data_IF_750155488511
#
_entry.id   IF_750155488511
#
_cell.length_a   1.000
_cell.length_b   1.000
_cell.length_c   1.000
_cell.angle_alpha   90.00
_cell.angle_beta   90.00
_cell.angle_gamma   90.00
#
_symmetry.space_group_name_H-M   'P 1'
#
loop_
_entity.id
_entity.type
_entity.pdbx_description
1 polymer ?
#
# COMPACT_ATOMS: atom_id res chain seq x y z
N UNK A 1 13.31 -12.38 0.04
CA UNK A 1 12.06 -11.56 0.35
C UNK A 1 11.52 -11.11 -0.61
N UNK A 2 9.75 -11.51 -0.53
CA UNK A 2 9.11 -10.94 -1.62
C UNK A 2 9.34 -9.68 -2.35
N UNK A 3 9.04 -9.20 -3.73
CA UNK A 3 9.17 -7.89 -3.56
C UNK A 3 7.68 -7.79 -3.98
N UNK A 4 7.13 -6.60 -3.65
CA UNK A 4 5.40 -6.22 -4.31
C UNK A 4 5.89 -4.41 -4.39
N UNK A 5 4.59 -3.65 -4.76
CA UNK A 5 4.55 -2.79 -5.17
C UNK A 5 2.74 -2.17 -4.23
N UNK A 6 3.16 -1.22 -3.86
CA UNK A 6 2.18 -0.39 -2.92
C UNK A 6 1.67 1.08 -3.35
N UNK A 7 0.77 1.46 -4.25
CA UNK A 7 0.29 2.49 -4.96
C UNK A 7 -0.66 3.13 -4.38
N UNK A 8 -0.90 4.29 -3.73
CA UNK A 8 -1.50 5.58 -3.78
C UNK A 8 -1.98 6.47 -4.16
N UNK A 9 -3.34 6.46 -5.42
CA UNK A 9 -3.38 7.54 -5.96
C UNK A 9 -4.03 8.94 -5.32
N UNK A 10 -3.98 9.81 -5.57
CA UNK A 10 -4.37 11.18 -4.93
C UNK A 10 -4.96 11.51 -5.80
N UNK A 11 -6.16 12.50 -5.14
CA UNK A 11 -7.03 13.19 -5.68
C UNK A 11 -8.19 14.60 -4.79
N UNK A 12 -7.98 15.36 -5.10
CA UNK A 12 -9.20 16.24 -4.24
C UNK A 12 -9.20 15.71 -3.00
N UNK A 13 -7.99 15.48 -2.47
CA UNK A 13 -7.70 15.05 -0.84
C UNK A 13 -8.39 13.85 -0.79
N UNK A 14 -7.99 12.78 -1.66
CA UNK A 14 -8.27 11.25 -1.12
C UNK A 14 -7.35 10.70 -1.45
N UNK A 15 -7.20 9.49 -1.18
CA UNK A 15 -6.71 8.33 -1.77
C UNK A 15 -7.42 7.39 -2.12
N UNK A 16 -7.38 6.90 -3.19
CA UNK A 16 -7.76 5.63 -3.99
C UNK A 16 -7.19 4.38 -3.13
N UNK A 17 -8.33 3.67 -2.44
CA UNK A 17 -8.33 2.74 -1.45
C UNK A 17 -8.81 1.68 -1.97
N UNK A 18 -8.19 0.27 -1.82
CA UNK A 18 -8.81 -0.80 -2.15
C UNK A 18 -9.19 -1.84 -0.47
N UNK A 19 -10.94 -2.00 -0.61
CA UNK A 19 -11.44 -3.14 0.15
C UNK A 19 -11.32 -4.76 -0.51
N UNK A 20 -10.44 -4.86 0.35
CA UNK A 20 -10.27 -6.37 -0.12
C UNK A 20 -11.47 -7.42 0.58
N UNK A 21 -12.53 -7.62 0.13
CA UNK A 21 -13.26 -8.66 0.39
C UNK A 21 -13.41 -9.44 -0.29
N UNK A 22 -12.90 -9.82 -1.60
CA UNK A 22 -13.05 -10.61 -2.51
C UNK A 22 -12.27 -12.03 -2.41
N UNK A 23 -11.37 -12.36 -1.98
CA UNK A 23 -10.64 -13.43 -1.49
C UNK A 23 -10.60 -13.53 -0.27
N UNK A 24 -10.71 -15.11 0.68
CA UNK A 24 -11.08 -15.67 1.68
C UNK A 24 -9.40 -15.67 2.73
N UNK A 25 -8.53 -16.18 1.76
CA UNK A 25 -7.21 -16.65 2.20
C UNK A 25 -6.24 -15.73 2.29
N UNK A 26 -6.68 -14.22 2.24
CA UNK A 26 -5.93 -13.35 1.61
C UNK A 26 -6.16 -12.56 2.96
N UNK A 27 -4.16 -12.31 3.33
CA UNK A 27 -3.33 -11.84 4.95
C UNK A 27 -4.45 -10.34 5.27
N UNK A 28 -4.73 -9.87 4.36
CA UNK A 28 -4.98 -8.12 3.60
C UNK A 28 -7.11 -8.30 3.83
N UNK A 29 -6.95 -9.87 4.47
CA UNK A 29 -8.61 -10.10 4.09
C UNK A 29 -9.51 -8.82 5.07
N UNK A 30 -10.27 -8.39 3.99
CA UNK A 30 -11.73 -7.45 4.57
C UNK A 30 -10.48 -5.85 5.32
N UNK A 31 -9.58 -5.82 5.06
CA UNK A 31 -8.36 -4.84 5.06
C UNK A 31 -8.49 -3.67 3.86
N UNK A 32 -8.33 -2.51 4.06
CA UNK A 32 -8.16 -1.31 3.30
C UNK A 32 -6.87 -1.33 2.93
N UNK A 33 -6.58 -1.45 1.81
CA UNK A 33 -4.99 -1.26 1.41
C UNK A 33 -4.82 -0.16 0.03
N UNK A 34 -3.42 -0.16 -0.38
CA UNK A 34 -3.45 0.37 -1.88
C UNK A 34 -3.45 -0.63 -2.62
N UNK A 35 -3.02 -0.47 -3.68
CA UNK A 35 -3.20 -0.77 -5.15
C UNK A 35 -1.75 -1.31 -5.59
N UNK A 36 -1.41 -2.50 -5.75
CA UNK A 36 -0.21 -2.98 -6.24
C UNK A 36 -0.36 -4.61 -6.06
N UNK A 37 1.20 -4.95 -6.53
CA UNK A 37 1.22 -6.66 -6.50
C UNK A 37 2.35 -6.88 -6.79
N UNK A 38 3.00 -8.28 -6.85
CA UNK A 38 4.30 -8.84 -6.75
C UNK A 38 5.05 -8.62 -8.14
N UNK A 39 6.39 -8.55 -8.15
CA UNK A 39 7.25 -8.16 -9.29
C UNK A 39 6.80 -9.21 -10.50
N UNK A 40 6.75 -9.39 -11.83
CA UNK A 40 7.16 -9.98 -12.49
C UNK A 40 8.79 -10.15 -12.66
N UNK A 41 9.04 -11.32 -13.94
CA UNK A 41 9.92 -11.15 -14.00
C UNK A 41 10.44 -10.38 -14.98
N UNK A 42 12.05 -9.72 -14.40
CA UNK A 42 12.59 -8.53 -15.13
C UNK A 42 11.87 -7.33 -14.79
N UNK A 43 10.89 -6.99 -14.01
CA UNK A 43 10.73 -6.01 -13.65
C UNK A 43 11.32 -5.15 -12.70
N UNK A 44 11.11 -3.91 -12.65
CA UNK A 44 11.73 -2.64 -11.67
C UNK A 44 10.43 -2.42 -10.77
N UNK A 45 10.70 -1.33 -9.62
CA UNK A 45 9.49 -0.92 -8.82
C UNK A 45 8.81 -0.06 -9.60
N UNK A 46 9.13 0.58 -10.66
CA UNK A 46 8.32 1.68 -11.25
C UNK A 46 7.44 1.36 -12.18
N UNK A 47 7.95 0.00 -13.14
CA UNK A 47 7.66 -1.10 -13.88
C UNK A 47 6.39 -1.79 -13.05
N UNK A 48 6.69 -2.43 -12.49
CA UNK A 48 5.59 -2.93 -11.53
C UNK A 48 4.54 -2.60 -10.77
N UNK A 49 4.69 -0.80 -10.38
CA UNK A 49 3.74 -0.15 -9.94
C UNK A 49 3.02 0.22 -11.23
N UNK A 50 3.53 0.56 -12.01
CA UNK A 50 2.76 1.04 -13.17
C UNK A 50 1.75 0.19 -13.64
N UNK A 51 2.54 -1.16 -14.13
CA UNK A 51 1.70 -2.44 -14.43
C UNK A 51 0.30 -2.91 -13.64
N UNK A 52 0.59 -2.93 -12.42
CA UNK A 52 -0.60 -3.20 -11.30
C UNK A 52 -1.65 -2.07 -11.01
N UNK A 53 -1.43 -1.15 -10.96
CA UNK A 53 -2.70 0.21 -10.94
C UNK A 53 -3.20 0.22 -11.94
N UNK A 54 -2.38 0.03 -13.66
CA UNK A 54 -3.56 -0.22 -14.52
C UNK A 54 -4.07 -1.26 -14.78
N UNK A 55 -3.87 -2.24 -13.97
CA UNK A 55 -4.56 -4.10 -14.35
C UNK A 55 -5.75 -3.80 -13.43
N UNK A 56 -5.18 -3.28 -11.77
CA UNK A 56 -6.20 -3.26 -10.90
C UNK A 56 -7.17 -2.14 -11.06
N UNK A 57 -7.15 -0.77 -11.50
CA UNK A 57 -8.37 0.13 -11.25
C UNK A 57 -8.03 0.84 -12.73
N UNK A 58 -7.99 0.60 -13.61
CA UNK A 58 -8.19 0.99 -15.19
C UNK A 58 -7.45 2.36 -15.27
N UNK A 59 -6.46 2.90 -14.52
CA UNK A 59 -5.83 4.41 -14.34
C UNK A 59 -4.68 3.86 -14.76
N UNK A 60 -4.02 4.90 -15.32
CA UNK A 60 -2.37 4.45 -16.12
C UNK A 60 -1.98 6.20 -15.18
N UNK A 61 -0.83 5.81 -13.93
CA UNK A 61 -0.38 6.67 -13.52
C UNK A 61 0.83 7.09 -14.73
N UNK A 62 0.79 8.86 -14.28
CA UNK A 62 1.59 9.67 -15.02
C UNK A 62 3.28 10.38 -14.18
N UNK A 63 3.91 10.08 -13.90
CA UNK A 63 5.03 10.44 -12.75
C UNK A 63 4.70 10.35 -11.55
N UNK A 64 4.97 8.45 -11.20
CA UNK A 64 4.61 8.29 -10.34
C UNK A 64 5.88 8.73 -9.05
N UNK A 65 5.49 9.12 -7.77
CA UNK A 65 6.83 9.70 -7.14
C UNK A 65 7.22 8.08 -6.16
N UNK A 66 8.44 7.79 -6.30
CA UNK A 66 8.77 6.81 -5.25
C UNK A 66 8.78 7.13 -4.08
N UNK A 67 8.48 6.72 -2.77
CA UNK A 67 8.19 7.44 -1.68
C UNK A 67 9.19 6.71 -0.45
N UNK A 68 9.06 5.76 -0.36
CA UNK A 68 9.87 4.78 0.42
C UNK A 68 10.17 2.98 -0.20
N UNK A 69 10.13 2.31 1.43
CA UNK A 69 10.10 1.11 1.32
C UNK A 69 9.57 0.58 2.45
N UNK A 70 9.13 -0.22 2.69
CA UNK A 70 8.40 -0.94 3.71
C UNK A 70 8.60 -2.09 3.64
N UNK A 71 8.84 -2.71 4.33
CA UNK A 71 9.26 -4.26 5.26
C UNK A 71 7.79 -4.84 6.07
N UNK A 72 7.41 -5.93 5.73
CA UNK A 72 6.37 -6.33 6.07
C UNK A 72 6.43 -7.56 6.54
N UNK A 73 6.44 -8.09 7.85
CA UNK A 73 6.70 -9.32 8.33
C UNK A 73 5.73 -9.77 9.67
N UNK A 74 4.50 -10.72 9.35
CA UNK A 74 3.61 -11.21 9.87
C UNK A 74 3.60 -12.97 9.71
N UNK A 75 4.08 -13.74 10.84
CA UNK A 75 3.94 -15.33 10.52
C UNK A 75 2.34 -15.87 10.37
N UNK A 76 2.23 -16.28 9.48
CA UNK A 76 2.72 -17.45 8.97
C UNK A 76 3.18 -16.88 7.20
N UNK A 77 2.89 -15.72 7.27
CA UNK A 77 2.92 -15.16 5.73
C UNK A 77 4.30 -15.20 5.53
N UNK A 78 4.90 -15.33 4.05
CA UNK A 78 6.31 -14.96 3.58
C UNK A 78 6.24 -13.13 4.06
N UNK A 79 8.07 -13.25 4.36
CA UNK A 79 8.20 -11.48 4.55
C UNK A 79 7.82 -10.76 2.94
N UNK A 80 7.70 -9.89 2.99
CA UNK A 80 7.72 -8.88 1.93
C UNK A 80 7.86 -7.37 1.98
N UNK A 81 8.73 -7.30 1.05
CA UNK A 81 9.28 -5.74 0.74
C UNK A 81 8.24 -5.07 -0.26
N UNK A 82 7.57 -3.96 0.08
CA UNK A 82 6.92 -3.05 -0.40
C UNK A 82 7.20 -1.81 -0.78
N UNK A 83 7.58 -1.57 -2.25
CA UNK A 83 8.21 -0.38 -2.73
C UNK A 83 6.92 0.20 -3.14
N UNK A 84 6.68 1.64 -1.85
CA UNK A 84 5.65 2.57 -2.14
C UNK A 84 5.43 3.83 -2.32
N UNK A 85 4.52 3.85 -3.77
CA UNK A 85 4.36 4.81 -4.77
C UNK A 85 3.38 5.95 -4.12
N UNK A 86 3.32 7.35 -4.64
CA UNK A 86 2.16 8.15 -4.97
C UNK A 86 1.65 8.41 -5.84
N UNK A 87 1.21 8.98 -6.47
CA UNK A 87 0.41 9.37 -7.70
C UNK A 87 -0.37 10.49 -8.05
N UNK A 88 -0.41 11.42 -8.56
CA UNK A 88 -1.96 12.90 -8.31
C UNK A 88 -1.92 12.83 -9.93
N UNK A 89 -1.43 12.55 -10.87
CA UNK A 89 -1.53 12.53 -12.38
C UNK A 89 -1.39 11.01 -13.16
N UNK A 90 -3.06 10.72 -13.11
CA UNK A 90 -3.41 9.37 -13.68
C UNK A 90 -4.34 10.27 -15.00
N UNK A 91 -4.44 8.94 -15.79
CA UNK A 91 -6.05 9.10 -17.06
C UNK A 91 -6.01 7.64 -16.92
N UNK A 92 -7.14 7.40 -17.83
CA UNK A 92 -7.97 6.49 -17.64
C UNK A 92 -9.55 6.42 -16.68
N UNK A 93 -10.14 5.45 -17.19
CA UNK A 93 -11.52 5.50 -15.91
C UNK A 93 -11.78 4.75 -15.20
N UNK A 94 -12.03 4.62 -14.00
CA UNK A 94 -11.65 3.62 -12.67
C UNK A 94 -12.69 2.34 -12.99
N UNK A 95 -11.63 1.07 -12.74
CA UNK A 95 -13.21 -0.08 -13.10
C UNK A 95 -14.18 0.08 -11.89
N UNK A 96 -15.55 -0.42 -12.75
CA UNK A 96 -16.34 -0.76 -12.05
C UNK A 96 -15.82 -2.12 -11.19
N UNK A 97 -16.72 -1.97 -9.76
CA UNK A 97 -16.40 -3.06 -8.48
C UNK A 97 -16.78 -4.15 -9.14
N UNK A 98 -17.50 -5.16 -10.01
CA UNK A 98 -17.65 -6.18 -10.84
C UNK A 98 -16.27 -6.22 -11.73
N UNK A 99 -15.57 -5.55 -11.94
CA UNK A 99 -14.16 -5.76 -13.12
C UNK A 99 -13.13 -5.86 -11.86
N UNK A 100 -13.03 -5.21 -10.77
CA UNK A 100 -11.86 -5.50 -9.92
C UNK A 100 -12.07 -6.88 -9.45
N UNK A 101 -11.04 -7.49 -9.53
CA UNK A 101 -10.87 -9.40 -8.90
C UNK A 101 -10.95 -9.29 -7.51
N UNK A 102 -10.11 -8.04 -6.61
CA UNK A 102 -9.46 -8.18 -5.07
C UNK A 102 -10.34 -7.87 -4.32
N UNK A 103 -11.29 -6.73 -4.57
CA UNK A 103 -12.41 -6.04 -3.62
C UNK A 103 -13.27 -5.11 -4.71
N UNK A 104 -13.10 -3.80 -3.66
CA UNK A 104 -13.97 -2.41 -4.71
C UNK A 104 -12.96 -1.33 -3.95
N UNK A 105 -12.70 -0.58 -5.12
CA UNK A 105 -12.19 0.64 -4.78
C UNK A 105 -12.95 1.97 -4.69
N UNK A 106 -12.49 2.53 -3.46
CA UNK A 106 -13.29 3.92 -3.55
C UNK A 106 -12.00 4.76 -3.15
N UNK A 107 -12.46 6.09 -3.38
CA UNK A 107 -11.73 7.44 -2.82
C UNK A 107 -11.77 8.00 -1.44
N UNK A 108 -10.86 7.68 -0.60
CA UNK A 108 -10.96 8.19 0.84
C UNK A 108 -10.58 9.27 1.33
N UNK A 109 -11.05 10.05 2.02
CA UNK A 109 -10.33 11.15 2.49
C UNK A 109 -8.98 10.80 3.04
N UNK A 110 -8.33 12.13 2.92
CA UNK A 110 -6.82 11.47 3.39
C UNK A 110 -7.00 11.37 4.98
N UNK A 111 -7.88 12.28 5.57
CA UNK A 111 -8.00 12.31 7.04
C UNK A 111 -8.99 10.78 7.85
N UNK A 112 -10.00 10.28 7.20
CA UNK A 112 -10.77 8.97 7.23
C UNK A 112 -9.83 8.03 7.10
N UNK A 113 -8.65 7.97 6.24
CA UNK A 113 -8.13 6.54 6.27
C UNK A 113 -7.84 5.33 7.46
N UNK A 114 -7.46 6.57 8.15
CA UNK A 114 -6.44 5.99 9.61
C UNK A 114 -7.94 5.58 10.50
N UNK A 115 -9.10 5.85 10.11
CA UNK A 115 -10.25 5.21 10.91
C UNK A 115 -11.02 3.76 10.29
N UNK A 116 -10.35 3.59 9.23
CA UNK A 116 -10.66 2.70 8.26
C UNK A 116 -9.87 0.92 9.01
N UNK A 117 -10.35 -0.07 8.79
CA UNK A 117 -9.74 -1.49 9.39
C UNK A 117 -8.38 -1.08 7.97
N UNK A 118 -6.88 -0.58 8.70
CA UNK A 118 -6.15 -1.04 7.82
C UNK A 118 -5.14 -1.57 9.15
N UNK A 119 -3.69 -2.38 7.95
CA UNK A 119 -2.77 -2.30 9.36
C UNK A 119 -2.36 -1.04 10.15
N UNK A 120 -1.92 -1.62 11.24
CA UNK A 120 -1.48 -0.74 12.77
C UNK A 120 -0.09 0.84 11.94
N UNK A 121 0.93 0.02 11.08
CA UNK A 121 1.30 0.17 10.76
C UNK A 121 1.52 0.70 9.39
N UNK A 122 0.80 0.99 8.83
CA UNK A 122 0.42 1.35 7.77
C UNK A 122 -0.03 3.05 8.13
N UNK A 123 -0.86 3.15 9.48
CA UNK A 123 -0.99 4.36 9.88
C UNK A 123 0.79 5.40 10.04
N UNK A 124 1.45 4.64 10.25
CA UNK A 124 2.88 5.23 10.33
C UNK A 124 3.33 5.70 8.91
N UNK A 125 3.08 4.84 7.86
CA UNK A 125 3.43 5.63 6.88
C UNK A 125 2.66 6.77 6.58
N UNK A 126 1.15 6.50 6.33
CA UNK A 126 0.11 7.95 6.11
C UNK A 126 0.93 8.98 6.49
N UNK A 127 1.03 9.03 8.04
CA UNK A 127 1.90 10.31 8.63
C UNK A 127 2.97 10.24 7.72
N UNK A 128 3.89 9.91 7.34
CA UNK A 128 5.57 10.30 6.70
C UNK A 128 4.71 10.74 5.52
N UNK A 129 3.85 10.10 4.40
CA UNK A 129 3.47 10.66 3.44
C UNK A 129 2.56 12.13 3.51
N UNK A 130 2.11 12.28 4.31
CA UNK A 130 0.60 13.27 4.64
C UNK A 130 1.91 14.42 5.02
N UNK A 131 3.74 14.50 5.92
CA UNK A 131 4.07 15.31 5.98
C UNK A 131 5.24 15.61 5.02
N UNK A 132 5.14 15.17 3.77
CA UNK A 132 5.88 15.23 2.54
C UNK A 132 7.50 14.46 3.05
N UNK A 133 7.38 13.47 4.06
CA UNK A 133 8.75 12.51 4.22
C UNK A 133 9.94 12.90 3.36
N UNK A 134 11.17 12.95 3.46
CA UNK A 134 11.88 12.34 1.92
C UNK A 134 11.80 10.24 2.57
N UNK A 135 12.40 9.73 0.92
CA UNK A 135 12.65 8.65 0.81
C UNK A 135 12.82 7.80 2.61
N UNK A 136 12.21 6.91 2.42
CA UNK A 136 12.13 6.28 3.80
C UNK A 136 12.18 4.71 3.75
N UNK A 137 13.04 4.13 4.59
CA UNK A 137 12.61 2.69 5.13
C UNK A 137 11.90 2.45 6.44
N UNK A 138 10.98 1.70 6.35
CA UNK A 138 10.27 1.55 7.16
C UNK A 138 9.95 0.02 7.44
N UNK A 139 10.44 -0.38 8.56
CA UNK A 139 10.12 -2.34 8.78
C UNK A 139 9.17 -2.55 10.12
N UNK A 140 8.02 -3.14 9.75
CA UNK A 140 7.31 -3.73 10.24
C UNK A 140 6.94 -4.71 10.82
N UNK A 141 7.08 -5.09 12.22
CA UNK A 141 6.72 -6.73 12.34
C UNK A 141 5.66 -6.78 13.41
N UNK A 142 4.99 -7.84 13.12
CA UNK A 142 3.66 -7.72 13.21
C UNK A 142 3.40 -9.14 14.13
N UNK A 143 2.33 -9.63 14.92
CA UNK A 143 2.24 -10.34 15.89
C UNK A 143 0.56 -10.74 15.55
N UNK A 144 0.18 -11.92 14.68
CA UNK A 144 -1.07 -11.28 13.88
C UNK A 144 -1.18 -10.04 12.92
N UNK A 145 -2.78 -9.29 13.81
CA UNK A 145 -2.84 -8.25 13.59
C UNK A 145 -2.43 -7.08 14.23
N UNK A 146 -1.46 -7.61 14.87
CA UNK A 146 -0.89 -6.33 16.15
C UNK A 146 0.51 -6.03 15.74
N UNK A 147 0.58 -4.65 15.91
CA UNK A 147 2.07 -4.17 15.13
C UNK A 147 2.90 -4.72 16.46
N UNK A 148 4.10 -5.28 17.00
CA UNK A 148 4.89 -5.44 17.87
C UNK A 148 5.98 -4.25 18.12
N UNK A 149 5.88 -4.28 16.65
CA UNK A 149 7.71 -3.31 16.74
C UNK A 149 7.80 -2.63 15.29
N UNK A 150 8.29 -1.70 15.31
CA UNK A 150 8.42 -0.40 14.23
C UNK A 150 10.01 -0.18 14.06
N UNK A 151 10.61 -0.05 12.84
CA UNK A 151 11.91 0.55 12.43
C UNK A 151 11.58 1.40 11.32
N UNK A 152 12.59 2.93 11.79
CA UNK A 152 12.01 3.63 10.64
C UNK A 152 13.80 4.31 10.26
N UNK A 153 14.54 4.44 9.75
CA UNK A 153 15.48 4.60 9.05
C UNK A 153 16.41 4.00 9.74
N UNK A 154 16.22 2.73 10.48
CA UNK A 154 17.03 2.39 11.66
C UNK A 154 16.88 2.37 12.82
N UNK A 155 15.82 3.32 13.03
CA UNK A 155 15.50 3.80 14.85
C UNK A 155 14.37 2.77 15.03
N UNK A 156 14.32 2.53 16.06
CA UNK A 156 13.07 1.79 16.24
C UNK A 156 12.38 3.34 16.89
N UNK A 157 11.26 3.19 16.44
CA UNK A 157 10.05 4.32 16.84
C UNK A 157 9.11 3.60 17.24
N UNK A 158 8.59 2.18 17.49
CA UNK A 158 7.21 1.66 18.16
C UNK A 158 7.62 0.03 18.76
N UNK A 159 7.37 -0.28 19.79
CA UNK A 159 7.60 -1.43 20.45
C UNK A 159 6.55 -1.35 21.25
N UNK A 160 5.43 -2.41 21.45
CA UNK A 160 5.28 -3.29 22.95
C UNK A 160 5.61 -3.57 23.37
N UNK A 161 5.12 -3.38 24.95
CA UNK A 161 5.57 -4.23 25.72
C UNK A 161 5.59 -5.40 26.21
#
# INVERSE_FOLDING_TARGET
>A
MLQTTLCYLEKDGRYLMLHRIKKKNDVNHDKWVGVGGKFEPGEDAPACAMREVREETGLTMTAPRYRGVVDFTCDPWPPEQMHLFTCDAFTGELLRPDDCDEGTLEWVDKDKVCELPIWEGDKLFFDLLNQDAPFFHLELFYEGDRLHRAVLDGTQIFAQC
#
